data_IF_461849803176
#
_entry.id   IF_461849803176
#
_cell.length_a   1.000
_cell.length_b   1.000
_cell.length_c   1.000
_cell.angle_alpha   90.00
_cell.angle_beta   90.00
_cell.angle_gamma   90.00
#
_symmetry.space_group_name_H-M   'P 1'
#
loop_
_entity.id
_entity.type
_entity.pdbx_description
1 polymer ?
#
# COMPACT_ATOMS: atom_id res chain seq x y z
N UNK A 1 -30.19 -10.38 -3.99
CA UNK A 1 -29.28 -8.96 -3.90
C UNK A 1 -27.68 -9.62 -2.58
N UNK A 2 -26.69 -9.99 -3.37
CA UNK A 2 -25.99 -10.16 -2.35
C UNK A 2 -25.59 -8.69 -2.01
N UNK A 3 -25.34 -8.28 -0.42
CA UNK A 3 -24.74 -7.28 0.03
C UNK A 3 -23.21 -7.33 0.19
N UNK A 4 -22.77 -7.05 -0.71
CA UNK A 4 -21.12 -7.37 -0.51
C UNK A 4 -20.57 -6.03 0.71
N UNK A 5 -20.52 -7.19 2.14
CA UNK A 5 -19.86 -6.24 2.98
C UNK A 5 -18.24 -5.98 2.87
N UNK A 6 -18.19 -4.72 2.06
CA UNK A 6 -17.07 -4.55 2.07
C UNK A 6 -16.09 -4.25 3.66
N UNK A 7 -16.12 -4.60 4.52
CA UNK A 7 -15.54 -5.03 5.86
C UNK A 7 -13.69 -4.82 5.26
N UNK A 8 -13.50 -3.86 4.87
CA UNK A 8 -11.76 -3.48 5.16
C UNK A 8 -11.22 -3.76 6.12
N UNK A 9 -10.63 -4.94 5.98
CA UNK A 9 -9.85 -5.68 6.83
C UNK A 9 -9.25 -4.64 8.03
N UNK A 10 -9.02 -4.12 8.95
CA UNK A 10 -8.41 -2.78 9.64
C UNK A 10 -7.19 -4.03 10.24
N UNK A 11 -6.17 -3.87 9.11
CA UNK A 11 -4.83 -3.88 9.74
C UNK A 11 -3.79 -3.21 10.43
N UNK A 12 -4.66 -1.53 10.74
CA UNK A 12 -3.91 -0.92 11.48
C UNK A 12 -3.27 -1.61 12.98
N UNK A 13 -2.62 -1.01 13.74
CA UNK A 13 -2.74 -1.36 15.34
C UNK A 13 -2.90 -2.68 16.14
N UNK A 14 -1.95 -3.77 15.74
CA UNK A 14 -1.20 -4.59 16.83
C UNK A 14 -0.04 -5.49 16.28
N UNK A 15 0.98 -5.28 15.23
CA UNK A 15 2.22 -6.12 15.33
C UNK A 15 3.11 -5.11 15.13
N UNK A 16 3.71 -5.77 16.79
CA UNK A 16 5.42 -5.24 17.59
C UNK A 16 5.11 -3.81 17.83
N UNK A 17 5.30 -3.88 19.01
CA UNK A 17 5.70 -2.64 19.84
C UNK A 17 7.38 -2.60 19.74
N UNK A 18 8.04 -3.65 19.23
CA UNK A 18 9.88 -3.65 19.30
C UNK A 18 10.56 -3.57 17.95
N UNK A 19 9.70 -3.29 17.28
CA UNK A 19 9.95 -3.47 15.32
C UNK A 19 10.31 -1.89 15.02
N UNK A 20 11.51 -1.84 15.16
CA UNK A 20 11.71 -0.04 14.37
C UNK A 20 11.08 0.40 13.67
N UNK A 21 10.58 1.62 13.50
CA UNK A 21 9.11 2.55 12.81
C UNK A 21 10.40 3.89 11.84
N UNK A 22 10.86 3.31 11.16
CA UNK A 22 11.38 4.40 10.27
C UNK A 22 10.92 5.96 10.14
N UNK A 23 9.25 6.15 10.29
CA UNK A 23 8.18 6.91 10.24
C UNK A 23 8.41 7.74 11.49
N UNK A 24 8.81 7.03 12.73
CA UNK A 24 9.31 7.96 13.73
C UNK A 24 10.78 8.25 13.98
N UNK A 25 11.53 8.28 12.80
CA UNK A 25 12.83 8.48 12.95
C UNK A 25 13.28 8.93 11.45
N UNK A 26 12.36 10.18 11.10
CA UNK A 26 12.33 11.10 10.04
C UNK A 26 12.83 9.81 8.72
N UNK A 27 12.97 8.84 8.59
CA UNK A 27 12.21 8.11 7.75
C UNK A 27 13.57 7.11 7.21
N UNK A 28 14.54 6.95 8.29
CA UNK A 28 15.86 6.56 8.50
C UNK A 28 15.35 5.15 8.77
N UNK A 29 16.63 4.10 8.64
CA UNK A 29 16.81 2.76 9.36
C UNK A 29 17.45 3.21 10.25
N UNK A 30 17.60 1.75 11.11
CA UNK A 30 18.24 1.60 12.66
C UNK A 30 20.01 1.93 12.06
N UNK A 31 20.49 2.09 10.86
CA UNK A 31 21.85 2.31 10.52
C UNK A 31 21.45 3.80 10.00
N UNK A 32 20.75 5.14 10.28
CA UNK A 32 20.79 6.27 9.90
C UNK A 32 20.39 6.33 8.32
N UNK A 33 20.49 5.59 7.59
CA UNK A 33 20.72 5.67 6.16
C UNK A 33 19.08 5.81 5.86
N UNK A 34 18.53 6.13 4.77
CA UNK A 34 17.26 6.28 4.37
C UNK A 34 16.53 5.41 4.38
N UNK A 35 15.36 5.01 4.83
CA UNK A 35 14.56 3.79 4.25
C UNK A 35 12.90 3.87 3.40
N UNK A 36 13.51 3.14 2.42
CA UNK A 36 13.07 3.17 0.93
C UNK A 36 11.56 2.83 1.13
N UNK A 37 11.00 2.15 2.03
CA UNK A 37 9.92 1.75 2.25
C UNK A 37 8.41 3.33 2.98
N UNK A 38 9.37 4.01 3.28
CA UNK A 38 8.63 5.32 4.00
C UNK A 38 8.65 6.53 2.65
N UNK A 39 9.83 6.01 1.52
CA UNK A 39 10.16 6.72 0.34
C UNK A 39 8.66 7.32 -0.69
N UNK A 40 7.94 8.16 -0.37
CA UNK A 40 7.08 8.55 -1.25
C UNK A 40 7.40 8.32 -2.65
N UNK A 41 8.68 8.96 -2.91
CA UNK A 41 8.78 8.73 -4.60
C UNK A 41 8.95 7.44 -5.37
N UNK A 42 8.87 6.14 -4.71
CA UNK A 42 8.96 4.75 -5.31
C UNK A 42 7.78 4.33 -5.21
N UNK A 43 7.36 3.26 -5.91
CA UNK A 43 5.77 2.92 -6.39
C UNK A 43 4.79 3.70 -6.52
N UNK A 44 3.70 3.43 -5.48
CA UNK A 44 2.04 3.70 -6.34
C UNK A 44 2.18 5.46 -5.47
N UNK A 45 3.44 5.35 -4.54
CA UNK A 45 3.20 6.84 -3.77
C UNK A 45 3.73 8.03 -4.80
N UNK A 46 4.78 7.78 -5.62
CA UNK A 46 5.60 8.79 -6.74
C UNK A 46 4.72 9.51 -7.25
N UNK A 47 3.75 8.62 -8.27
CA UNK A 47 2.70 9.58 -8.95
C UNK A 47 1.34 8.63 -9.06
N UNK A 48 0.31 9.66 -7.93
CA UNK A 48 -0.77 9.65 -7.58
C UNK A 48 -1.72 8.91 -8.48
N UNK A 49 -1.79 9.82 -9.48
CA UNK A 49 -2.35 9.74 -11.13
C UNK A 49 -2.08 8.81 -12.01
N UNK A 50 -0.76 8.03 -12.04
CA UNK A 50 -0.85 7.28 -12.55
C UNK A 50 -1.12 5.91 -11.69
N UNK A 51 -1.03 5.54 -10.81
CA UNK A 51 -1.09 4.56 -9.28
C UNK A 51 -2.65 4.24 -9.57
N UNK A 52 -3.32 5.70 -9.39
CA UNK A 52 -5.05 6.03 -9.87
C UNK A 52 -5.49 5.15 -11.35
N UNK A 53 -5.12 5.88 -11.95
CA UNK A 53 -5.42 4.93 -13.87
C UNK A 53 -5.14 3.38 -13.69
N UNK A 54 -3.52 2.93 -13.02
CA UNK A 54 -3.70 1.48 -13.21
C UNK A 54 -4.16 0.76 -12.10
N UNK A 55 -4.55 1.67 -11.12
CA UNK A 55 -5.97 0.27 -9.83
C UNK A 55 -7.37 0.45 -10.81
N UNK A 56 -7.54 1.78 -11.82
CA UNK A 56 -8.92 1.60 -12.00
C UNK A 56 -8.69 0.50 -13.29
N UNK A 57 -7.65 0.56 -13.95
CA UNK A 57 -7.71 -0.63 -15.04
C UNK A 57 -7.85 -1.72 -14.73
N UNK A 58 -6.92 -2.03 -13.27
CA UNK A 58 -6.87 -3.67 -13.17
C UNK A 58 -8.03 -3.74 -12.35
N UNK A 59 -9.05 -3.10 -11.70
CA UNK A 59 -10.53 -3.29 -10.99
C UNK A 59 -11.41 -3.63 -12.04
N UNK A 60 -11.61 -2.74 -13.48
CA UNK A 60 -12.37 -3.03 -14.05
C UNK A 60 -12.44 -4.02 -14.85
N UNK A 61 -11.24 -5.06 -15.00
CA UNK A 61 -11.10 -5.91 -15.84
C UNK A 61 -12.35 -7.40 -14.69
N UNK A 62 -12.58 -8.47 -15.60
CA UNK A 62 -13.68 -9.32 -15.38
C UNK A 62 -13.00 -10.71 -14.85
N UNK A 63 -13.42 -11.69 -14.76
CA UNK A 63 -12.48 -12.78 -15.15
C UNK A 63 -12.58 -13.33 -16.21
N UNK A 64 -13.28 -12.95 -17.12
CA UNK A 64 -13.36 -13.60 -18.36
C UNK A 64 -12.19 -12.65 -19.68
N UNK A 65 -12.06 -10.95 -18.85
CA UNK A 65 -10.66 -10.37 -19.72
C UNK A 65 -9.36 -10.68 -18.75
N UNK A 66 -9.04 -11.56 -18.19
CA UNK A 66 -7.95 -11.85 -17.68
C UNK A 66 -7.49 -13.26 -18.35
N UNK A 67 -8.60 -13.88 -18.66
CA UNK A 67 -8.71 -15.57 -19.25
C UNK A 67 -8.74 -16.65 -18.30
N UNK A 68 -9.71 -16.73 -16.99
CA UNK A 68 -9.74 -17.46 -15.89
C UNK A 68 -10.80 -17.76 -16.18
#
# INVERSE_FOLDING_TARGET
>A
MAKGSNEMTEHAEAQDSFQYRPKEHDGKKKDGSPDRRVSSEHGFGGNKELASEAGKRGGSKTQEDIGL
#
